data_IF_746449690057
#
_entry.id   IF_746449690057
#
_cell.length_a   1.000
_cell.length_b   1.000
_cell.length_c   1.000
_cell.angle_alpha   90.00
_cell.angle_beta   90.00
_cell.angle_gamma   90.00
#
_symmetry.space_group_name_H-M   'P 1'
#
loop_
_entity.id
_entity.type
_entity.pdbx_description
1 polymer ?
#
# COMPACT_ATOMS: atom_id res chain seq x y z
N UNK A 1 -6.68 5.10 -4.65
CA UNK A 1 -6.94 4.76 -5.86
C UNK A 1 -8.76 5.21 -6.12
N UNK A 2 -8.37 5.38 -7.38
CA UNK A 2 -10.32 5.00 -8.11
C UNK A 2 -11.00 3.88 -7.84
N UNK A 3 -12.17 3.77 -7.34
CA UNK A 3 -12.86 2.31 -7.61
C UNK A 3 -13.01 1.49 -8.67
N UNK A 4 -13.45 2.18 -10.07
CA UNK A 4 -13.19 1.76 -11.05
C UNK A 4 -11.79 0.79 -11.24
N UNK A 5 -11.18 1.63 -11.22
CA UNK A 5 -9.10 1.11 -11.31
C UNK A 5 -8.75 -0.31 -10.62
N UNK A 6 -9.96 0.17 -8.93
CA UNK A 6 -9.15 -1.44 -8.50
C UNK A 6 -10.23 -2.62 -8.69
N UNK A 7 -11.58 -2.26 -8.88
CA UNK A 7 -12.75 -3.06 -9.51
C UNK A 7 -11.80 -4.12 -11.09
N UNK A 8 -11.53 -3.17 -11.62
CA UNK A 8 -10.70 -3.90 -12.88
C UNK A 8 -9.45 -4.63 -12.46
N UNK A 9 -8.63 -4.33 -11.42
CA UNK A 9 -7.32 -4.94 -11.43
C UNK A 9 -8.08 -6.21 -10.54
N UNK A 10 -8.97 -6.15 -9.47
CA UNK A 10 -9.57 -7.07 -8.65
C UNK A 10 -9.77 -8.41 -9.65
N UNK A 11 -10.78 -7.96 -10.32
CA UNK A 11 -11.36 -8.69 -11.54
C UNK A 11 -10.13 -9.28 -12.40
N UNK A 12 -9.10 -9.17 -13.18
CA UNK A 12 -7.94 -9.67 -13.67
C UNK A 12 -7.33 -10.31 -12.96
N UNK A 13 -6.96 -10.30 -11.62
CA UNK A 13 -6.51 -11.39 -10.16
C UNK A 13 -7.37 -12.64 -10.30
N UNK A 14 -9.04 -12.07 -10.17
CA UNK A 14 -9.78 -13.80 -10.14
C UNK A 14 -9.68 -14.22 -11.51
N UNK A 15 -9.49 -13.66 -12.61
CA UNK A 15 -8.96 -14.53 -13.82
C UNK A 15 -8.10 -15.08 -13.44
N UNK A 16 -6.87 -14.28 -13.71
CA UNK A 16 -5.68 -15.11 -14.18
C UNK A 16 -5.69 -16.12 -13.36
N UNK A 17 -6.75 -16.10 -11.78
CA UNK A 17 -6.20 -17.78 -11.03
C UNK A 17 -7.05 -18.42 -11.19
N UNK A 18 -8.88 -18.08 -11.23
CA UNK A 18 -9.31 -19.40 -11.25
C UNK A 18 -10.15 -19.19 -12.98
N UNK A 19 -9.55 -18.62 -14.32
CA UNK A 19 -9.89 -18.40 -15.22
C UNK A 19 -11.29 -18.27 -15.54
N UNK A 20 -12.08 -17.23 -14.16
CA UNK A 20 -13.69 -16.47 -14.65
C UNK A 20 -13.38 -15.22 -13.82
N UNK A 21 -14.41 -14.25 -14.82
CA UNK A 21 -14.25 -12.97 -14.26
C UNK A 21 -15.36 -12.97 -13.06
N UNK A 22 -15.00 -12.33 -12.45
CA UNK A 22 -16.21 -11.46 -11.36
C UNK A 22 -18.18 -11.75 -11.70
N UNK A 23 -18.65 -11.99 -11.36
CA UNK A 23 -19.92 -11.30 -12.35
C UNK A 23 -20.40 -10.09 -11.89
N UNK A 24 -21.64 -9.77 -11.96
CA UNK A 24 -22.06 -8.47 -12.12
C UNK A 24 -22.34 -8.52 -11.13
N UNK A 25 -22.82 -9.30 -10.22
CA UNK A 25 -23.47 -9.57 -9.01
C UNK A 25 -22.10 -9.69 -8.05
N UNK A 26 -21.19 -10.09 -7.73
CA UNK A 26 -19.96 -9.58 -7.15
C UNK A 26 -19.33 -8.79 -7.19
N UNK A 27 -19.31 -8.05 -8.23
CA UNK A 27 -18.77 -6.52 -8.69
C UNK A 27 -19.57 -5.38 -8.06
N UNK A 28 -21.01 -5.11 -8.07
CA UNK A 28 -21.80 -4.84 -7.46
C UNK A 28 -21.62 -5.02 -5.82
N UNK A 29 -21.39 -5.86 -5.19
CA UNK A 29 -21.53 -6.49 -3.89
C UNK A 29 -20.21 -5.20 -3.25
N UNK A 30 -18.69 -5.85 -4.11
CA UNK A 30 -17.83 -5.16 -4.48
C UNK A 30 -17.85 -3.79 -4.48
N UNK A 31 -18.49 -3.02 -5.26
CA UNK A 31 -18.38 -1.96 -5.45
C UNK A 31 -19.59 -1.13 -3.99
N UNK A 32 -20.32 -2.14 -3.81
CA UNK A 32 -21.05 -1.66 -2.89
C UNK A 32 -21.12 -1.30 -1.39
N UNK A 33 -19.30 -2.26 -0.87
CA UNK A 33 -18.69 -1.96 0.18
C UNK A 33 -17.97 -1.04 0.18
N UNK A 34 -17.20 -1.20 -1.14
CA UNK A 34 -16.89 0.43 -1.05
C UNK A 34 -17.09 1.87 -0.90
N UNK A 35 -18.40 1.88 -1.16
CA UNK A 35 -19.47 2.83 -1.56
C UNK A 35 -20.12 3.24 -0.22
N UNK A 36 -19.64 2.49 1.05
CA UNK A 36 -20.33 2.32 2.76
C UNK A 36 -21.65 1.78 2.23
N UNK A 37 -21.94 0.97 1.33
CA UNK A 37 -23.56 0.07 1.89
C UNK A 37 -23.40 -1.06 2.42
N UNK A 38 -24.52 -1.06 3.02
CA UNK A 38 -24.98 -2.60 4.15
C UNK A 38 -25.10 -3.08 2.92
N UNK A 39 -25.88 -4.67 3.19
CA UNK A 39 -26.33 -5.60 2.51
C UNK A 39 -27.63 -5.67 2.24
N UNK A 40 -28.08 -4.54 3.33
CA UNK A 40 -29.64 -4.33 2.94
C UNK A 40 -29.71 -3.30 1.71
N UNK A 41 -29.17 -2.32 1.59
CA UNK A 41 -28.70 -0.88 0.94
C UNK A 41 -28.82 -2.11 -0.69
N UNK A 42 -27.46 -2.58 -0.85
CA UNK A 42 -27.11 -3.53 -1.59
C UNK A 42 -28.18 -4.16 -2.32
N UNK A 43 -28.83 -4.83 -1.47
CA UNK A 43 -29.77 -5.82 -1.65
C UNK A 43 -31.08 -5.19 -2.60
N UNK A 44 -31.74 -3.78 -2.18
CA UNK A 44 -32.27 -3.11 -2.10
C UNK A 44 -31.70 -2.04 -3.97
N UNK A 45 -30.57 -2.01 -3.96
CA UNK A 45 -30.20 -1.81 -5.11
C UNK A 45 -30.03 -2.60 -6.45
N UNK A 46 -29.66 -4.10 -6.37
CA UNK A 46 -30.35 -4.66 -7.24
C UNK A 46 -30.97 -5.62 -7.27
N UNK A 47 -32.08 -4.75 -6.68
CA UNK A 47 -33.58 -5.76 -6.67
C UNK A 47 -33.64 -7.27 -5.67
N UNK A 48 -32.27 -7.55 -5.19
CA UNK A 48 -32.31 -8.70 -4.80
C UNK A 48 -32.97 -9.06 -3.26
N UNK A 49 -33.06 -9.98 -2.42
CA UNK A 49 -33.47 -10.52 -0.90
C UNK A 49 -31.82 -10.29 -0.01
N UNK A 50 -32.16 -9.73 1.12
CA UNK A 50 -30.23 -9.47 1.94
C UNK A 50 -29.91 -10.61 2.18
N UNK A 51 -30.98 -11.87 1.66
CA UNK A 51 -30.29 -13.35 2.27
C UNK A 51 -29.32 -13.77 1.27
N UNK A 52 -29.74 -13.65 0.23
CA UNK A 52 -29.15 -13.78 -1.53
C UNK A 52 -28.31 -13.26 -1.23
N UNK A 53 -27.94 -11.75 -1.42
CA UNK A 53 -26.93 -10.80 -1.39
C UNK A 53 -25.35 -11.08 -0.46
N UNK A 54 -26.11 -11.67 1.37
CA UNK A 54 -25.49 -12.26 2.09
C UNK A 54 -24.54 -13.17 1.86
N UNK A 55 -25.49 -14.47 1.42
CA UNK A 55 -24.90 -15.38 0.48
C UNK A 55 -23.90 -15.43 -0.33
N UNK A 56 -24.37 -15.04 -1.74
CA UNK A 56 -23.51 -14.09 -2.62
C UNK A 56 -22.12 -13.27 -2.17
N UNK A 57 -22.17 -12.35 -0.95
CA UNK A 57 -20.93 -11.95 -0.78
C UNK A 57 -20.21 -12.62 0.46
N UNK A 58 -20.36 -13.94 0.85
CA UNK A 58 -19.90 -14.81 1.92
C UNK A 58 -19.03 -15.72 0.65
N UNK A 59 -19.60 -16.01 -0.56
CA UNK A 59 -18.93 -16.53 -2.11
C UNK A 59 -17.67 -15.74 -1.81
N UNK A 60 -17.96 -14.51 -2.34
CA UNK A 60 -16.86 -13.75 -2.67
C UNK A 60 -15.56 -13.67 -1.86
N UNK A 61 -15.99 -13.65 -0.57
CA UNK A 61 -15.27 -13.49 0.30
C UNK A 61 -14.02 -14.89 0.39
N UNK A 62 -14.53 -15.90 0.37
CA UNK A 62 -14.07 -16.86 0.04
C UNK A 62 -13.18 -17.40 -1.20
N UNK A 63 -14.01 -16.90 -2.35
CA UNK A 63 -13.05 -16.80 -3.58
C UNK A 63 -12.23 -15.71 -3.63
N UNK A 64 -11.83 -14.41 -3.13
CA UNK A 64 -10.83 -13.83 -2.84
C UNK A 64 -10.17 -14.18 -2.05
N UNK A 65 -10.34 -14.94 -0.63
CA UNK A 65 -9.45 -15.07 0.09
C UNK A 65 -8.39 -16.46 -0.83
N UNK A 66 -9.16 -17.53 -1.48
CA UNK A 66 -8.36 -18.35 -2.21
C UNK A 66 -7.18 -17.44 -3.55
N UNK A 67 -7.90 -16.34 -3.27
CA UNK A 67 -7.16 -15.68 -4.95
C UNK A 67 -5.83 -15.07 -4.12
N UNK A 68 -6.43 -14.11 -3.02
CA UNK A 68 -5.27 -13.31 -2.54
C UNK A 68 -4.38 -14.41 -1.18
N UNK A 69 -4.48 -15.38 -1.27
CA UNK A 69 -3.94 -16.53 0.11
C UNK A 69 -4.13 -15.30 1.30
N UNK A 70 -5.10 -14.76 1.55
CA UNK A 70 -5.01 -14.25 2.88
C UNK A 70 -7.20 -14.18 3.22
N UNK A 71 -6.77 -14.24 4.82
CA UNK A 71 -8.43 -14.28 4.84
C UNK A 71 -9.08 -12.53 4.80
N UNK A 72 -9.98 -12.93 3.56
CA UNK A 72 -10.92 -11.79 3.70
C UNK A 72 -12.06 -11.83 3.62
N UNK A 73 -12.52 -11.18 4.59
CA UNK A 73 -13.48 -10.81 5.10
C UNK A 73 -14.83 -8.94 4.61
N UNK A 74 -15.60 -9.20 4.93
CA UNK A 74 -16.47 -7.91 4.55
C UNK A 74 -15.70 -6.61 5.34
N UNK A 75 -15.10 -7.03 6.76
CA UNK A 75 -14.26 -5.99 7.07
C UNK A 75 -12.89 -5.04 6.87
N UNK A 76 -11.80 -6.36 6.17
CA UNK A 76 -11.20 -6.03 5.27
C UNK A 76 -10.65 -6.05 4.19
N UNK A 77 -12.03 -6.62 3.84
CA UNK A 77 -11.66 -6.69 1.85
C UNK A 77 -10.94 -5.60 1.76
N UNK A 78 -11.53 -4.16 1.38
CA UNK A 78 -10.81 -2.70 0.99
C UNK A 78 -9.67 -2.80 1.00
N UNK A 79 -8.92 -2.56 2.34
CA UNK A 79 -7.55 -2.73 3.05
C UNK A 79 -6.24 -4.08 2.26
N UNK A 80 -7.46 -4.58 2.05
CA UNK A 80 -6.29 -5.89 1.36
C UNK A 80 -6.16 -6.16 -0.06
N UNK A 81 -7.64 -5.58 -0.89
CA UNK A 81 -7.26 -5.31 -2.49
C UNK A 81 -6.37 -3.76 -2.31
N UNK A 82 -6.57 -2.66 -1.74
CA UNK A 82 -6.03 -1.06 -1.89
C UNK A 82 -4.68 -1.70 -1.69
N UNK A 83 -4.23 -2.47 -0.57
CA UNK A 83 -2.37 -2.54 -0.29
C UNK A 83 -2.00 -3.32 -1.15
N UNK A 84 -2.64 -4.44 -1.63
CA UNK A 84 -2.09 -5.28 -3.10
C UNK A 84 -2.07 -4.88 -3.80
N UNK A 85 -3.21 -4.53 -4.81
CA UNK A 85 -3.11 -3.66 -6.17
C UNK A 85 -2.07 -2.07 -5.98
N UNK A 86 -2.04 -1.92 -4.71
CA UNK A 86 -0.95 -0.54 -4.82
C UNK A 86 0.21 -1.30 -5.10
N UNK A 87 0.57 -2.46 -4.32
CA UNK A 87 2.26 -3.11 -4.37
C UNK A 87 2.19 -3.45 -5.83
N UNK A 88 0.84 -4.27 -6.47
CA UNK A 88 0.96 -4.61 -7.63
C UNK A 88 1.50 -4.09 -8.98
N UNK A 89 0.16 -2.85 -8.82
CA UNK A 89 0.85 -1.68 -9.85
C UNK A 89 1.82 -0.83 -9.90
N UNK A 90 2.38 -0.77 -8.54
CA UNK A 90 3.48 -0.19 -8.21
C UNK A 90 4.98 -0.96 -8.78
N UNK A 91 4.56 -2.53 -8.78
CA UNK A 91 5.68 -3.25 -9.43
C UNK A 91 5.80 -3.43 -10.83
N UNK A 92 4.60 -3.10 -11.44
CA UNK A 92 4.40 -2.83 -12.81
C UNK A 92 5.09 -1.56 -13.33
N UNK A 93 4.76 -0.60 -13.13
CA UNK A 93 4.82 0.53 -13.22
C UNK A 93 6.34 0.96 -13.01
N UNK A 94 7.01 0.64 -12.59
CA UNK A 94 8.72 0.57 -11.94
C UNK A 94 9.39 -0.53 -12.69
N UNK A 95 8.74 -1.00 -13.55
CA UNK A 95 9.89 -1.97 -14.38
C UNK A 95 10.18 -1.71 -15.93
N UNK A 96 10.99 -1.02 -16.13
CA UNK A 96 11.29 -0.33 -17.91
C UNK A 96 11.46 -1.48 -18.31
N UNK A 97 10.85 -2.54 -18.50
CA UNK A 97 10.97 -3.68 -19.78
C UNK A 97 9.59 -4.60 -19.56
N UNK A 98 9.00 -4.92 -20.85
CA UNK A 98 7.67 -5.12 -20.93
C UNK A 98 8.42 -6.22 -21.71
N UNK A 99 8.20 -7.50 -20.79
CA UNK A 99 8.45 -8.75 -21.38
C UNK A 99 7.36 -9.79 -20.85
N UNK A 100 6.04 -10.44 -21.54
CA UNK A 100 5.88 -11.12 -21.58
C UNK A 100 6.11 -12.46 -21.17
N UNK A 101 6.14 -13.27 -20.36
CA UNK A 101 6.61 -14.35 -20.44
C UNK A 101 6.45 -15.71 -19.17
N UNK A 102 5.15 -16.28 -19.88
CA UNK A 102 4.90 -17.29 -19.01
C UNK A 102 6.01 -18.86 -19.34
N UNK A 103 6.39 -19.10 -18.03
CA UNK A 103 6.94 -20.37 -18.15
C UNK A 103 8.43 -20.55 -18.64
N UNK A 104 9.27 -21.29 -17.24
CA UNK A 104 10.48 -22.29 -17.51
C UNK A 104 11.52 -22.35 -18.90
N UNK A 105 12.64 -21.97 -18.53
CA UNK A 105 13.88 -22.84 -18.73
C UNK A 105 15.03 -22.61 -18.78
N UNK A 106 16.25 -22.48 -18.28
CA UNK A 106 17.52 -22.32 -18.18
C UNK A 106 18.14 -22.15 -19.37
N UNK A 107 19.05 -21.13 -19.30
CA UNK A 107 20.48 -21.38 -19.70
C UNK A 107 21.32 -20.26 -19.73
N UNK A 108 22.75 -20.43 -18.79
CA UNK A 108 23.87 -19.45 -19.26
C UNK A 108 24.82 -19.04 -20.58
N UNK A 109 25.02 -18.17 -20.87
CA UNK A 109 26.42 -18.33 -21.84
C UNK A 109 27.15 -16.60 -21.76
N UNK A 110 27.85 -16.53 -20.90
CA UNK A 110 29.17 -15.47 -21.13
C UNK A 110 29.57 -14.23 -22.69
N UNK A 111 29.95 -13.21 -22.05
CA UNK A 111 30.56 -12.41 -23.21
C UNK A 111 30.45 -10.91 -23.79
N UNK A 112 30.63 -9.75 -23.19
CA UNK A 112 31.36 -8.41 -23.43
C UNK A 112 32.11 -8.22 -24.89
N UNK A 113 33.15 -7.37 -25.20
CA UNK A 113 33.00 -5.61 -24.03
C UNK A 113 32.55 -4.65 -25.00
N UNK A 114 33.13 -3.45 -24.87
CA UNK A 114 33.47 -2.40 -26.05
C UNK A 114 32.61 -0.83 -25.15
N UNK A 115 32.96 0.34 -24.48
CA UNK A 115 33.51 1.14 -24.16
C UNK A 115 32.84 2.19 -24.60
N UNK A 116 32.62 3.97 -24.19
CA UNK A 116 33.60 4.50 -23.55
C UNK A 116 33.08 5.75 -22.88
N UNK A 117 33.41 6.39 -21.81
CA UNK A 117 33.39 7.09 -21.19
C UNK A 117 32.83 8.76 -21.91
N UNK A 118 32.53 9.75 -20.78
CA UNK A 118 32.66 11.12 -20.50
C UNK A 118 32.13 11.54 -19.45
N UNK A 119 32.43 12.07 -18.02
CA UNK A 119 32.45 12.23 -16.92
C UNK A 119 32.00 13.87 -17.30
N UNK A 120 30.79 14.73 -17.35
CA UNK A 120 30.80 15.86 -17.13
C UNK A 120 30.05 16.32 -15.82
N UNK A 121 30.92 16.59 -14.92
CA UNK A 121 30.07 17.00 -13.78
C UNK A 121 28.64 18.20 -14.04
N UNK A 122 27.81 17.64 -13.78
CA UNK A 122 26.39 18.73 -13.55
C UNK A 122 25.70 18.40 -12.36
N UNK A 123 25.55 18.85 -11.35
CA UNK A 123 24.87 18.68 -10.67
C UNK A 123 23.20 18.33 -10.48
N UNK A 124 23.42 16.80 -10.09
CA UNK A 124 22.11 16.13 -10.80
C UNK A 124 21.60 15.55 -9.56
N UNK A 125 21.30 17.29 -8.58
CA UNK A 125 19.76 16.19 -7.38
C UNK A 125 18.88 15.75 -9.00
N UNK A 126 18.01 14.61 -8.84
CA UNK A 126 17.52 14.07 -9.39
C UNK A 126 15.91 14.83 -8.94
N UNK A 127 15.36 15.28 -10.16
CA UNK A 127 14.10 16.42 -10.67
C UNK A 127 12.96 14.94 -10.30
N UNK A 128 12.85 14.75 -9.28
CA UNK A 128 11.91 13.87 -8.46
C UNK A 128 10.14 14.42 -9.24
N UNK A 129 10.12 14.31 -10.54
CA UNK A 129 8.87 14.60 -10.65
C UNK A 129 7.99 13.02 -10.78
N UNK A 130 7.29 13.15 -9.76
CA UNK A 130 6.05 12.43 -9.31
C UNK A 130 6.46 10.47 -9.42
N UNK A 131 7.56 10.26 -8.76
CA UNK A 131 7.27 8.64 -8.03
C UNK A 131 6.47 9.15 -6.83
N UNK A 132 5.69 7.31 -7.35
CA UNK A 132 4.43 7.23 -5.68
C UNK A 132 5.33 6.80 -4.78
N UNK A 133 5.16 6.77 -3.66
CA UNK A 133 5.55 6.89 -2.29
C UNK A 133 5.93 5.52 -1.97
N UNK A 134 7.01 5.13 -1.58
CA UNK A 134 7.05 3.30 -1.51
C UNK A 134 6.46 3.38 0.16
N UNK A 135 5.70 2.57 0.42
CA UNK A 135 4.72 2.60 1.48
C UNK A 135 4.82 0.90 2.36
N UNK A 136 5.11 0.97 3.15
CA UNK A 136 5.38 -0.29 3.98
C UNK A 136 4.32 0.57 5.53
N UNK A 137 2.80 -0.37 5.41
CA UNK A 137 1.70 -0.44 6.22
C UNK A 137 1.62 -1.74 6.82
N UNK A 138 2.40 -2.88 6.42
CA UNK A 138 1.62 -4.03 6.59
C UNK A 138 1.46 -4.38 8.37
N UNK A 139 2.26 -3.60 8.92
CA UNK A 139 2.04 -4.14 10.65
C UNK A 139 0.89 -2.76 11.15
N UNK A 140 0.46 -1.86 10.19
CA UNK A 140 -0.53 -0.94 10.51
C UNK A 140 -2.01 -1.64 10.55
N UNK A 141 -2.71 -1.22 12.11
CA UNK A 141 -4.03 -1.28 12.06
C UNK A 141 -4.92 -1.20 11.36
N UNK A 142 -6.43 -1.51 11.04
CA UNK A 142 -6.81 -1.37 9.64
C UNK A 142 -7.63 0.45 10.19
N UNK A 143 -7.91 0.87 9.41
CA UNK A 143 -9.02 2.37 9.64
C UNK A 143 -10.06 1.74 9.13
N UNK A 144 -10.90 2.19 9.98
CA UNK A 144 -12.18 1.69 10.06
C UNK A 144 -13.32 2.45 10.48
N UNK A 145 -12.89 3.77 10.10
CA UNK A 145 -13.97 5.31 10.39
C UNK A 145 -13.25 6.28 9.11
N UNK A 146 -14.54 7.69 8.91
CA UNK A 146 -14.49 8.50 8.90
C UNK A 146 -13.99 9.23 10.20
N UNK A 147 -12.71 9.95 10.47
CA UNK A 147 -12.53 10.49 11.96
C UNK A 147 -12.84 12.13 11.43
N UNK A 148 -13.61 12.08 12.25
CA UNK A 148 -13.94 14.10 12.85
C UNK A 148 -12.41 15.13 13.36
N UNK A 149 -11.52 14.57 13.45
CA UNK A 149 -10.44 14.98 13.84
C UNK A 149 -9.61 16.04 12.63
N UNK A 150 -10.42 16.68 11.99
CA UNK A 150 -9.88 17.87 10.93
C UNK A 150 -9.38 18.59 11.63
N UNK A 151 -9.26 18.93 12.53
CA UNK A 151 -8.23 20.50 13.09
C UNK A 151 -7.13 19.57 13.46
N UNK A 152 -6.63 18.57 13.84
CA UNK A 152 -5.55 17.71 14.19
C UNK A 152 -4.89 17.43 13.21
N UNK A 153 -5.61 17.07 12.05
CA UNK A 153 -5.02 16.44 10.97
C UNK A 153 -4.36 17.99 9.91
N UNK A 154 -5.17 18.96 10.48
CA UNK A 154 -4.27 20.29 9.89
C UNK A 154 -3.21 20.51 10.47
N UNK A 155 -3.18 20.08 12.03
CA UNK A 155 -2.21 20.89 12.50
C UNK A 155 -0.91 20.36 12.14
N UNK A 156 -1.16 18.77 12.02
CA UNK A 156 -0.08 17.75 11.97
C UNK A 156 0.35 17.88 10.06
N UNK A 157 -0.61 18.29 9.25
CA UNK A 157 0.00 18.32 7.95
C UNK A 157 0.80 19.54 8.03
N UNK A 158 0.75 20.84 8.75
CA UNK A 158 1.35 22.40 9.04
C UNK A 158 2.62 22.08 8.83
N UNK A 159 3.01 21.21 10.31
CA UNK A 159 4.35 20.58 10.67
C UNK A 159 4.90 19.83 9.97
N UNK A 160 4.62 18.98 8.80
CA UNK A 160 5.00 18.24 7.98
C UNK A 160 5.38 19.25 7.23
N UNK A 161 4.75 19.98 6.86
CA UNK A 161 5.02 20.83 5.78
C UNK A 161 6.12 21.78 6.17
N UNK A 162 6.24 22.60 7.30
CA UNK A 162 7.15 23.18 7.92
C UNK A 162 8.76 22.41 8.60
N UNK A 163 9.07 21.16 7.68
CA UNK A 163 9.65 19.98 7.76
C UNK A 163 10.17 20.09 9.53
N UNK A 164 8.90 19.68 10.23
CA UNK A 164 9.44 19.05 11.80
C UNK A 164 9.70 17.31 11.55
N UNK A 165 11.08 17.01 12.16
CA UNK A 165 11.34 16.13 12.06
C UNK A 165 11.03 15.32 13.17
N UNK A 166 10.74 15.44 13.74
CA UNK A 166 9.95 14.37 14.94
C UNK A 166 8.39 15.27 15.37
N UNK A 167 7.47 14.10 15.53
CA UNK A 167 6.07 14.61 16.21
C UNK A 167 5.87 13.40 16.95
N UNK A 168 5.24 14.10 18.09
CA UNK A 168 4.95 12.87 19.09
C UNK A 168 3.46 13.34 18.92
N UNK A 169 2.62 12.59 19.12
CA UNK A 169 1.07 11.79 19.41
C UNK A 169 0.93 11.67 20.68
N UNK A 170 0.87 12.17 21.57
CA UNK A 170 0.21 11.76 22.78
C UNK A 170 -1.07 12.01 23.41
N UNK A 171 -2.19 11.15 24.35
CA UNK A 171 -3.13 11.46 24.79
C UNK A 171 -3.92 9.76 25.21
N UNK A 172 -4.94 9.78 25.77
CA UNK A 172 -5.45 8.68 26.36
C UNK A 172 -5.98 7.73 25.40
N UNK A 173 -5.15 6.07 26.00
CA UNK A 173 -6.03 5.34 25.37
C UNK A 173 -6.96 5.54 24.58
N UNK A 174 -7.26 4.12 23.23
CA UNK A 174 -8.38 4.56 22.98
C UNK A 174 -8.26 5.71 22.10
N UNK A 175 -8.49 7.18 22.42
CA UNK A 175 -8.47 8.00 22.00
C UNK A 175 -8.69 8.37 20.18
N UNK A 176 -7.85 7.33 19.53
CA UNK A 176 -7.98 7.08 18.40
C UNK A 176 -6.43 7.55 17.68
N UNK A 177 -5.22 7.95 18.65
CA UNK A 177 -3.82 8.49 17.98
C UNK A 177 -3.42 7.41 16.56
N UNK A 178 -3.72 6.28 16.69
CA UNK A 178 -2.84 4.97 15.51
C UNK A 178 -3.98 5.57 14.58
N UNK A 179 -5.47 5.50 14.78
CA UNK A 179 -6.23 6.02 13.67
C UNK A 179 -6.08 7.89 13.12
N UNK A 180 -6.01 8.91 13.80
CA UNK A 180 -5.15 10.18 13.28
C UNK A 180 -3.98 9.80 12.58
N UNK A 181 -3.26 8.80 12.88
CA UNK A 181 -1.67 8.76 12.54
C UNK A 181 -1.72 8.50 10.91
N UNK A 182 -2.94 6.53 10.96
CA UNK A 182 -3.34 6.41 9.39
C UNK A 182 -4.03 7.60 9.06
N UNK A 183 -5.18 8.11 9.30
CA UNK A 183 -6.08 8.93 8.69
C UNK A 183 -4.58 9.75 7.49
N UNK A 184 -4.14 10.65 8.54
CA UNK A 184 -2.87 11.50 7.93
C UNK A 184 -2.30 11.10 7.03
N UNK A 185 -1.74 9.93 7.10
CA UNK A 185 -0.72 9.28 5.93
C UNK A 185 -1.45 9.04 4.98
N UNK A 186 -2.70 8.74 4.18
CA UNK A 186 -3.74 8.86 3.58
C UNK A 186 -3.70 9.96 2.57
N UNK A 187 -3.34 10.90 3.23
CA UNK A 187 -3.76 12.63 2.72
C UNK A 187 -2.28 13.55 2.73
N UNK A 188 -0.74 12.36 3.32
CA UNK A 188 0.56 13.36 2.73
C UNK A 188 1.07 12.05 1.83
N UNK A 189 0.15 10.80 1.66
CA UNK A 189 1.38 9.64 1.08
C UNK A 189 2.10 10.83 -0.19
N UNK A 190 1.69 11.54 -1.28
CA UNK A 190 2.68 11.62 -2.24
C UNK A 190 3.44 12.93 -1.94
N UNK A 191 3.50 13.24 -0.65
CA UNK A 191 4.77 14.34 -0.64
C UNK A 191 6.18 13.41 0.23
N UNK A 192 6.12 11.98 0.53
CA UNK A 192 6.91 11.38 0.86
C UNK A 192 7.53 10.24 -0.27
N UNK A 193 8.73 10.12 -0.27
CA UNK A 193 10.12 8.97 -0.74
C UNK A 193 9.39 7.92 -0.38
N UNK A 194 9.39 7.86 1.03
CA UNK A 194 9.32 6.35 1.81
C UNK A 194 8.31 6.77 2.82
N UNK A 195 7.54 6.01 3.32
CA UNK A 195 6.36 5.76 4.36
C UNK A 195 6.77 4.73 4.98
N UNK A 196 7.14 4.54 6.17
CA UNK A 196 7.33 3.10 7.51
C UNK A 196 6.41 3.12 8.56
N UNK A 197 5.59 2.26 8.93
CA UNK A 197 4.80 1.98 10.05
C UNK A 197 5.37 0.84 10.31
N UNK A 198 6.00 0.90 11.57
CA UNK A 198 6.29 0.29 12.77
C UNK A 198 5.49 -0.24 14.05
N UNK A 199 4.87 -1.15 14.46
CA UNK A 199 4.64 -1.28 15.87
C UNK A 199 5.45 -1.68 16.83
N UNK A 200 5.86 -0.59 18.13
CA UNK A 200 6.79 -0.81 19.18
C UNK A 200 5.97 -2.15 20.26
N UNK A 201 5.03 -2.44 20.06
CA UNK A 201 4.05 -3.68 20.97
C UNK A 201 5.10 -4.52 21.35
N UNK A 202 5.60 -4.55 20.69
CA UNK A 202 7.22 -5.95 21.00
C UNK A 202 8.29 -4.96 21.15
N UNK A 203 8.87 -4.21 21.86
CA UNK A 203 9.63 -3.35 22.06
C UNK A 203 10.96 -3.97 21.38
N UNK A 204 11.44 -3.95 19.99
CA UNK A 204 12.72 -4.63 19.31
C UNK A 204 13.64 -3.48 20.10
N UNK A 205 14.92 -3.96 20.50
CA UNK A 205 16.27 -3.68 20.41
C UNK A 205 16.47 -2.61 19.61
N UNK A 206 16.87 -1.10 20.12
CA UNK A 206 16.71 -0.30 18.90
C UNK A 206 18.23 -0.96 17.47
N UNK A 207 18.59 -1.75 17.53
CA UNK A 207 19.30 -2.70 16.78
C UNK A 207 18.21 -3.44 16.15
N UNK A 208 17.12 -4.11 16.77
CA UNK A 208 16.37 -4.87 15.75
C UNK A 208 15.70 -4.02 14.94
N UNK A 209 15.03 -2.66 15.72
CA UNK A 209 14.65 -1.78 14.49
C UNK A 209 15.36 -1.03 13.09
N UNK A 210 16.38 -0.38 13.97
CA UNK A 210 17.77 -0.54 12.52
C UNK A 210 17.88 -1.71 11.48
N UNK A 211 18.03 -3.39 11.82
CA UNK A 211 18.14 -3.86 11.21
C UNK A 211 16.68 -3.90 10.15
N UNK A 212 15.57 -3.84 10.74
CA UNK A 212 14.02 -3.69 9.81
C UNK A 212 14.28 -2.98 9.21
N UNK A 213 14.33 -1.69 9.47
CA UNK A 213 14.44 -0.32 8.51
C UNK A 213 15.94 -0.44 7.22
N UNK A 214 16.98 -1.35 7.82
CA UNK A 214 17.58 -1.30 6.55
C UNK A 214 17.86 -2.19 5.65
N UNK A 215 17.15 -3.32 6.36
CA UNK A 215 15.89 -4.39 5.47
C UNK A 215 14.87 -4.13 4.34
N UNK A 216 13.95 -3.30 5.30
CA UNK A 216 13.19 -2.93 4.34
C UNK A 216 13.90 -1.70 2.93
N UNK A 217 14.91 -0.62 3.38
CA UNK A 217 15.47 0.30 2.53
C UNK A 217 15.88 -0.07 1.56
N UNK A 218 16.67 -1.61 1.93
CA UNK A 218 17.66 -2.42 0.41
C UNK A 218 16.99 -3.69 -0.61
N UNK A 219 15.40 -3.66 -0.11
CA UNK A 219 14.54 -4.09 -1.15
C UNK A 219 14.15 -3.67 -1.62
N UNK A 220 14.15 -1.85 -1.55
CA UNK A 220 13.62 -1.15 -2.50
C UNK A 220 14.39 -0.51 -3.27
N UNK A 221 15.13 -0.62 -3.24
CA UNK A 221 16.82 -0.41 -4.09
C UNK A 221 17.32 -1.15 -5.20
N UNK A 222 17.42 -1.18 -6.69
CA UNK A 222 19.10 -1.68 -7.06
C UNK A 222 20.06 -1.66 -6.63
N UNK A 223 20.28 -0.20 -6.30
CA UNK A 223 22.28 -0.30 -5.70
C UNK A 223 21.40 0.07 -4.03
N UNK A 224 21.25 -0.63 -2.82
CA UNK A 224 21.32 -0.19 -1.54
C UNK A 224 22.39 0.81 -1.05
N UNK A 225 22.06 1.43 -0.06
CA UNK A 225 22.75 2.73 0.04
C UNK A 225 23.69 1.88 1.72
N UNK A 226 24.74 2.45 2.23
CA UNK A 226 25.35 2.06 3.27
C UNK A 226 24.72 1.56 4.54
N UNK A 227 23.93 3.01 5.27
CA UNK A 227 23.48 2.98 6.33
C UNK A 227 22.49 3.63 6.59
N UNK A 228 21.56 3.34 7.23
CA UNK A 228 20.16 4.09 7.10
C UNK A 228 20.11 5.41 7.04
N UNK A 229 20.93 6.11 7.84
CA UNK A 229 21.35 7.54 7.77
C UNK A 229 21.13 8.25 6.29
N UNK A 230 22.21 7.45 5.30
CA UNK A 230 22.12 7.80 4.25
C UNK A 230 20.52 7.46 3.22
N UNK A 231 19.52 6.98 3.56
CA UNK A 231 18.80 6.95 3.05
C UNK A 231 17.37 8.23 3.50
N UNK A 232 17.79 8.40 5.20
CA UNK A 232 16.87 9.57 5.44
C UNK A 232 17.53 10.75 5.05
N UNK A 233 18.62 10.77 4.97
CA UNK A 233 19.17 12.16 4.16
C UNK A 233 19.24 12.52 2.58
N UNK A 234 19.12 10.87 2.19
CA UNK A 234 18.79 11.16 0.76
C UNK A 234 17.42 11.11 -0.10
N UNK A 235 16.40 10.99 0.91
CA UNK A 235 14.72 10.56 0.40
C UNK A 235 13.86 11.43 1.43
N UNK A 236 13.12 12.00 0.91
CA UNK A 236 11.91 12.25 2.03
C UNK A 236 11.34 11.11 2.80
N UNK A 237 11.79 10.84 3.84
CA UNK A 237 11.27 9.57 4.79
C UNK A 237 10.06 10.33 5.77
N UNK A 238 9.05 9.34 6.00
CA UNK A 238 8.26 9.15 7.43
C UNK A 238 8.22 8.25 7.77
N UNK A 239 8.76 7.89 9.38
CA UNK A 239 8.85 6.50 9.87
C UNK A 239 7.73 7.29 11.02
N UNK A 240 6.61 6.24 11.25
CA UNK A 240 5.87 6.19 12.43
C UNK A 240 5.99 4.74 12.99
N UNK A 241 6.64 5.42 14.48
CA UNK A 241 6.27 4.56 15.60
C UNK A 241 4.86 4.59 16.13
N UNK A 242 4.56 3.22 16.34
CA UNK A 242 3.66 3.56 17.28
C UNK A 242 3.38 2.66 18.04
N UNK A 243 3.07 2.34 19.29
CA UNK A 243 2.97 2.16 20.67
C UNK A 243 1.93 0.37 20.61
#
# INVERSE_FOLDING_TARGET
MDIQTLLEWTDKQVLEKTGKHLDSLQESILQGIWEHQDYEEIAKNNQRSYDHIKKEAWKLWQLLSDVFQEDIKKSNVRSILENKASSTIYNFVNSPHNNIRNNHVNVCRENNPYSENNLKKSSNFPDNDHQSPIIDLIKAPELRYNYGRKLEISTLKEWLDNKTRLITIYGLSGIGKTALTLKLISEVARQFDYIIYRSLENIPQLIALKDDLKQFFTQSLSTPLPDIIDYLSSYRCLIILDE
#
